data_IF_910057948433
#
_entry.id   IF_910057948433
#
_cell.length_a   1.000
_cell.length_b   1.000
_cell.length_c   1.000
_cell.angle_alpha   90.00
_cell.angle_beta   90.00
_cell.angle_gamma   90.00
#
_symmetry.space_group_name_H-M   'P 1'
#
loop_
_entity.id
_entity.type
_entity.pdbx_description
1 polymer ?
#
# COMPACT_ATOMS: atom_id res chain seq x y z
N UNK A 1 53.18 -29.38 -36.21
CA UNK A 1 52.64 -30.32 -37.45
C UNK A 1 50.86 -29.33 -37.13
N UNK A 2 50.45 -29.14 -37.97
CA UNK A 2 48.79 -28.26 -37.76
C UNK A 2 47.58 -29.84 -37.46
N UNK A 3 46.39 -28.92 -36.82
CA UNK A 3 45.65 -29.57 -36.44
C UNK A 3 44.43 -28.76 -36.16
N UNK A 4 43.73 -27.71 -37.32
CA UNK A 4 42.12 -27.94 -37.54
C UNK A 4 40.92 -27.16 -36.53
N UNK A 5 40.32 -26.30 -37.40
CA UNK A 5 39.16 -25.49 -36.94
C UNK A 5 38.34 -26.26 -37.40
N UNK A 6 37.17 -26.64 -36.61
CA UNK A 6 35.73 -27.14 -36.40
C UNK A 6 35.19 -26.12 -36.30
N UNK A 7 34.35 -25.44 -37.68
CA UNK A 7 33.09 -24.71 -37.86
C UNK A 7 31.83 -26.01 -37.75
N UNK A 8 31.57 -25.91 -36.36
CA UNK A 8 30.22 -26.52 -36.49
C UNK A 8 28.77 -25.50 -36.56
N UNK A 9 28.25 -25.08 -37.57
CA UNK A 9 26.71 -24.32 -37.93
C UNK A 9 26.16 -25.39 -37.51
N UNK A 10 25.52 -25.77 -36.62
CA UNK A 10 24.15 -26.29 -36.64
C UNK A 10 22.95 -25.66 -36.17
N UNK A 11 22.40 -25.46 -37.27
CA UNK A 11 21.07 -24.60 -37.50
C UNK A 11 20.03 -25.67 -36.73
N UNK A 12 20.00 -25.39 -35.00
CA UNK A 12 18.69 -26.19 -34.20
C UNK A 12 18.02 -25.45 -34.22
N UNK A 13 16.54 -25.75 -35.00
CA UNK A 13 15.42 -25.55 -34.74
C UNK A 13 14.44 -24.90 -33.49
N UNK A 14 14.02 -23.80 -33.18
CA UNK A 14 13.06 -23.59 -32.26
C UNK A 14 11.90 -25.48 -31.47
N UNK A 15 12.22 -26.18 -31.33
CA UNK A 15 11.42 -27.21 -30.53
C UNK A 15 11.07 -26.43 -29.22
N UNK A 16 9.79 -26.26 -29.50
CA UNK A 16 8.37 -25.44 -28.21
C UNK A 16 8.24 -27.04 -27.77
N UNK A 17 8.47 -27.18 -26.29
CA UNK A 17 8.09 -28.67 -25.30
C UNK A 17 7.16 -28.18 -24.88
N UNK A 18 6.02 -28.31 -24.59
CA UNK A 18 5.33 -28.64 -23.80
C UNK A 18 5.48 -29.14 -22.71
N UNK A 19 5.60 -28.71 -21.46
CA UNK A 19 5.59 -29.79 -20.38
C UNK A 19 4.34 -29.86 -19.53
N UNK A 20 3.82 -30.65 -19.60
CA UNK A 20 2.48 -31.04 -19.29
C UNK A 20 2.65 -31.97 -17.47
N UNK A 21 2.14 -31.34 -16.09
CA UNK A 21 2.30 -31.76 -15.04
C UNK A 21 1.57 -33.36 -15.45
N UNK A 22 3.26 -34.52 -14.85
CA UNK A 22 3.04 -35.66 -14.26
C UNK A 22 2.64 -35.89 -13.08
N UNK A 23 1.41 -36.49 -12.37
CA UNK A 23 1.35 -36.65 -11.35
C UNK A 23 1.82 -38.51 -11.08
N UNK A 24 2.91 -38.93 -10.98
CA UNK A 24 2.81 -39.95 -9.54
C UNK A 24 4.72 -39.98 -9.22
N UNK A 25 4.41 -40.53 -8.26
CA UNK A 25 5.51 -41.18 -6.89
C UNK A 25 6.62 -41.74 -8.39
N UNK A 26 7.66 -41.18 -8.16
CA UNK A 26 9.14 -42.49 -8.61
C UNK A 26 10.29 -41.90 -7.20
N UNK A 27 10.43 -42.74 -6.70
CA UNK A 27 11.36 -42.56 -5.52
C UNK A 27 12.79 -41.80 -5.97
N UNK A 28 13.58 -41.31 -5.46
CA UNK A 28 14.77 -41.18 -5.41
C UNK A 28 15.97 -41.58 -6.59
N UNK A 29 15.65 -40.75 -7.54
CA UNK A 29 16.64 -40.45 -8.50
C UNK A 29 17.28 -39.12 -9.25
N UNK A 30 18.36 -38.29 -8.95
CA UNK A 30 19.17 -37.45 -9.57
C UNK A 30 18.30 -36.47 -8.56
N UNK A 31 19.26 -35.96 -7.09
CA UNK A 31 19.31 -34.31 -6.90
C UNK A 31 19.16 -33.24 -8.46
N UNK A 32 18.81 -33.26 -9.10
CA UNK A 32 19.05 -32.89 -10.66
C UNK A 32 18.82 -31.09 -9.90
N UNK A 33 20.37 -30.62 -9.96
CA UNK A 33 20.41 -29.09 -9.71
C UNK A 33 18.98 -27.96 -10.43
N UNK A 34 18.31 -27.66 -9.97
CA UNK A 34 17.47 -26.91 -10.61
C UNK A 34 17.97 -25.95 -11.30
N UNK A 35 18.46 -26.28 -12.55
CA UNK A 35 18.89 -25.24 -13.53
C UNK A 35 18.43 -23.70 -13.20
N UNK A 36 19.63 -23.22 -12.64
CA UNK A 36 18.92 -21.61 -12.54
C UNK A 36 19.43 -20.84 -13.79
N UNK A 37 18.10 -20.50 -14.25
CA UNK A 37 17.14 -19.74 -15.00
C UNK A 37 18.19 -18.36 -15.13
N UNK A 38 19.16 -17.97 -15.40
CA UNK A 38 20.07 -17.36 -16.30
C UNK A 38 18.99 -16.64 -17.00
N UNK A 39 17.86 -15.84 -16.53
CA UNK A 39 17.47 -14.35 -17.04
C UNK A 39 18.29 -13.10 -17.87
N UNK A 40 19.04 -13.52 -19.23
CA UNK A 40 19.41 -12.18 -19.62
C UNK A 40 18.15 -10.92 -19.82
N UNK A 41 18.18 -10.18 -19.50
CA UNK A 41 17.27 -8.91 -19.79
C UNK A 41 17.56 -8.31 -21.28
N UNK A 42 18.64 -9.05 -21.88
CA UNK A 42 18.38 -8.29 -23.15
C UNK A 42 17.44 -9.46 -24.06
N UNK A 43 17.90 -10.71 -24.04
CA UNK A 43 17.03 -11.33 -24.81
C UNK A 43 15.40 -11.29 -24.21
N UNK A 44 15.05 -10.48 -23.36
CA UNK A 44 13.49 -10.17 -23.01
C UNK A 44 12.80 -9.25 -23.15
N UNK A 45 14.17 -8.17 -23.58
CA UNK A 45 13.93 -6.90 -23.77
C UNK A 45 13.84 -6.99 -25.82
N UNK A 46 14.06 -7.85 -26.31
CA UNK A 46 13.61 -8.06 -27.86
C UNK A 46 11.86 -8.74 -28.34
N UNK A 47 11.49 -9.13 -26.80
CA UNK A 47 10.05 -9.53 -27.04
C UNK A 47 9.12 -9.41 -26.40
N UNK A 48 9.27 -8.64 -25.13
CA UNK A 48 8.15 -8.09 -24.23
C UNK A 48 9.38 -6.11 -23.88
N UNK A 49 8.08 -5.72 -23.90
CA UNK A 49 8.86 -4.19 -23.20
C UNK A 49 9.00 -4.12 -21.70
N UNK A 50 10.27 -4.10 -20.83
CA UNK A 50 10.25 -4.58 -19.59
C UNK A 50 10.77 -3.70 -18.96
N UNK A 51 11.15 -2.25 -19.57
CA UNK A 51 10.87 -0.77 -19.24
C UNK A 51 9.04 -0.84 -18.91
N UNK A 52 8.22 -0.95 -19.74
CA UNK A 52 7.00 -0.89 -19.26
C UNK A 52 6.28 -1.57 -18.19
N UNK A 53 7.29 -2.56 -18.08
CA UNK A 53 6.71 -4.06 -17.16
C UNK A 53 7.04 -3.29 -15.41
N UNK A 54 8.42 -3.07 -15.48
CA UNK A 54 8.79 -2.70 -14.32
C UNK A 54 8.17 -1.13 -13.66
N UNK A 55 7.96 -0.16 -14.57
CA UNK A 55 6.91 0.83 -14.40
C UNK A 55 5.46 0.47 -13.94
N UNK A 56 4.94 -0.75 -14.59
CA UNK A 56 3.63 -1.31 -14.04
C UNK A 56 3.82 -2.01 -12.92
N UNK A 57 4.86 -2.58 -12.29
CA UNK A 57 5.17 -2.66 -11.26
C UNK A 57 5.56 -2.02 -10.12
N UNK A 58 6.25 -1.19 -10.16
CA UNK A 58 6.55 -0.14 -9.34
C UNK A 58 4.99 1.03 -9.11
N UNK A 59 4.46 1.12 -10.18
CA UNK A 59 3.02 1.93 -9.86
C UNK A 59 2.09 0.95 -8.77
N UNK A 60 2.12 -0.72 -9.41
CA UNK A 60 0.71 -1.48 -8.45
C UNK A 60 1.73 -1.36 -6.94
N UNK A 61 3.39 -1.31 -6.66
CA UNK A 61 3.47 -1.14 -5.18
C UNK A 61 3.60 0.32 -4.57
N UNK A 62 3.79 1.41 -5.54
CA UNK A 62 2.87 2.59 -4.84
C UNK A 62 1.78 2.95 -4.96
N UNK A 63 0.69 2.01 -5.29
CA UNK A 63 -0.25 2.03 -5.38
C UNK A 63 -1.42 1.17 -4.01
N UNK A 64 -0.17 0.07 -4.15
CA UNK A 64 -0.41 -0.35 -2.45
C UNK A 64 -0.39 0.66 -1.49
N UNK A 65 1.07 0.68 -1.57
CA UNK A 65 1.21 1.93 -0.27
C UNK A 65 0.20 2.94 0.37
N UNK A 66 -0.25 3.76 -0.83
CA UNK A 66 -1.49 4.63 -0.70
C UNK A 66 -2.59 3.92 -0.28
N UNK A 67 -3.15 2.59 -0.41
CA UNK A 67 -3.72 1.69 -0.22
C UNK A 67 -3.85 1.16 1.83
N UNK A 68 -2.16 0.70 2.31
CA UNK A 68 -1.96 0.98 3.02
C UNK A 68 -1.84 2.11 4.33
N UNK A 69 -1.78 3.35 3.94
CA UNK A 69 -1.66 4.66 4.35
C UNK A 69 -3.34 4.32 4.67
N UNK A 70 -3.99 4.85 3.89
CA UNK A 70 -5.45 5.25 3.84
C UNK A 70 -6.08 4.01 4.79
N UNK A 71 -5.53 3.05 4.61
CA UNK A 71 -6.56 1.55 5.12
C UNK A 71 -5.74 0.74 6.65
N UNK A 72 -4.40 0.92 6.75
CA UNK A 72 -3.89 0.49 7.87
C UNK A 72 -3.66 1.46 9.07
N UNK A 73 -4.53 3.14 8.93
CA UNK A 73 -4.79 4.01 9.26
C UNK A 73 -5.39 3.29 10.77
N UNK A 74 -5.87 1.85 11.00
CA UNK A 74 -6.42 1.12 12.06
C UNK A 74 -5.65 0.85 13.17
N UNK A 75 -4.35 0.68 13.03
CA UNK A 75 -3.61 0.08 14.11
C UNK A 75 -2.84 1.14 14.96
N UNK A 76 -2.78 2.44 14.62
CA UNK A 76 -2.63 3.67 15.02
C UNK A 76 -3.26 4.74 15.18
N UNK A 77 -4.81 4.22 15.85
CA UNK A 77 -5.66 5.54 16.76
C UNK A 77 -5.33 6.53 17.28
N UNK A 78 -3.63 6.52 17.77
CA UNK A 78 -2.98 7.17 19.17
C UNK A 78 -2.25 8.48 18.43
N UNK A 79 -2.19 8.21 17.17
CA UNK A 79 -1.35 9.26 16.55
C UNK A 79 -1.72 9.83 15.41
N UNK A 80 -2.62 9.14 14.30
CA UNK A 80 -3.44 9.32 13.12
C UNK A 80 -4.65 10.26 13.32
N UNK A 81 -5.11 10.88 14.35
CA UNK A 81 -6.39 11.24 15.01
C UNK A 81 -5.84 13.07 14.82
N UNK A 82 -4.28 13.18 15.20
CA UNK A 82 -4.15 15.10 15.40
C UNK A 82 -4.10 15.34 13.95
N UNK A 83 -3.48 14.36 12.79
CA UNK A 83 -2.55 14.77 11.41
C UNK A 83 -4.20 14.57 11.03
N UNK A 84 -5.23 14.38 11.31
CA UNK A 84 -6.46 14.28 10.60
C UNK A 84 -6.71 15.52 9.85
N UNK A 85 -6.62 15.94 8.53
CA UNK A 85 -7.20 16.85 7.46
C UNK A 85 -8.64 17.16 7.57
N UNK A 86 -9.25 18.84 7.92
CA UNK A 86 -10.64 19.13 8.16
C UNK A 86 -10.34 20.49 7.25
N UNK A 87 -11.08 20.71 6.15
CA UNK A 87 -11.10 21.96 5.72
C UNK A 87 -12.41 22.61 6.50
N UNK A 88 -12.11 23.83 7.38
CA UNK A 88 -12.70 24.99 7.96
C UNK A 88 -12.53 26.43 6.87
N UNK A 89 -14.15 26.84 6.91
CA UNK A 89 -13.67 27.94 6.28
C UNK A 89 -12.92 28.28 5.19
N UNK A 90 -12.85 27.45 3.93
CA UNK A 90 -12.70 27.44 2.62
C UNK A 90 -10.80 26.93 3.28
N UNK A 91 -10.49 26.79 4.00
CA UNK A 91 -8.77 26.68 4.26
C UNK A 91 -8.50 25.01 5.42
N UNK A 92 -7.91 24.85 4.45
CA UNK A 92 -7.48 23.22 5.07
C UNK A 92 -6.33 23.04 6.25
N UNK A 93 -6.57 22.48 7.60
CA UNK A 93 -6.22 22.81 8.68
C UNK A 93 -5.94 21.21 9.03
N UNK A 94 -5.00 20.89 10.27
CA UNK A 94 -4.96 19.97 10.61
C UNK A 94 -5.66 19.96 12.27
N UNK A 95 -6.28 18.75 12.69
CA UNK A 95 -7.04 18.85 14.11
C UNK A 95 -6.22 19.07 15.27
N UNK A 96 -4.84 19.00 15.18
CA UNK A 96 -4.25 19.20 16.52
C UNK A 96 -3.86 21.09 16.43
N UNK A 97 -4.18 22.04 15.03
CA UNK A 97 -4.21 23.24 15.34
C UNK A 97 -5.86 24.01 15.35
N UNK A 98 -6.37 23.50 15.15
CA UNK A 98 -7.93 23.45 15.41
C UNK A 98 -8.51 23.17 16.97
N UNK A 99 -7.55 22.25 17.60
CA UNK A 99 -8.02 21.81 19.19
C UNK A 99 -7.33 20.89 19.67
N UNK A 100 -6.73 21.24 21.01
CA UNK A 100 -6.07 20.34 21.64
C UNK A 100 -6.75 19.05 22.01
N UNK A 101 -5.49 17.91 21.64
CA UNK A 101 -6.09 16.41 22.05
C UNK A 101 -5.80 16.01 23.07
N UNK A 102 -6.13 15.15 24.32
CA UNK A 102 -5.98 14.64 25.24
C UNK A 102 -6.39 13.17 25.18
N UNK A 103 -5.46 12.72 25.77
CA UNK A 103 -5.66 10.81 25.69
C UNK A 103 -5.70 10.68 27.01
N UNK A 104 -7.22 10.44 27.53
CA UNK A 104 -7.26 10.13 28.56
C UNK A 104 -7.34 8.91 28.98
N UNK A 105 -7.53 7.81 27.74
CA UNK A 105 -7.12 6.44 28.30
C UNK A 105 -7.33 6.05 26.52
N UNK A 106 -6.41 4.48 26.60
CA UNK A 106 -6.27 4.29 24.81
C UNK A 106 -7.36 3.96 24.38
N UNK A 107 -8.75 3.74 25.07
CA UNK A 107 -9.97 3.41 24.18
C UNK A 107 -10.69 4.89 23.74
N UNK A 108 -9.96 5.97 24.53
CA UNK A 108 -10.65 8.10 24.87
C UNK A 108 -10.30 8.63 24.75
N UNK A 109 -10.49 9.45 23.65
CA UNK A 109 -9.44 10.50 23.05
C UNK A 109 -10.78 11.85 23.57
N UNK A 110 -10.32 12.62 23.93
CA UNK A 110 -11.07 14.18 24.43
C UNK A 110 -10.43 15.50 23.62
N UNK A 111 -11.19 15.80 22.74
CA UNK A 111 -10.70 17.23 21.86
C UNK A 111 -11.64 18.26 22.99
N UNK A 112 -10.22 19.19 22.93
CA UNK A 112 -10.56 20.60 23.26
C UNK A 112 -10.60 21.20 22.24
N UNK A 113 -12.06 21.95 21.86
CA UNK A 113 -12.28 22.73 21.03
C UNK A 113 -12.30 24.46 21.34
N UNK A 114 -12.31 24.41 22.16
CA UNK A 114 -12.00 25.68 22.98
C UNK A 114 -11.54 26.86 22.27
N UNK A 115 -10.93 26.95 21.58
CA UNK A 115 -10.41 27.83 20.89
C UNK A 115 -11.16 28.07 19.58
N UNK A 116 -11.83 27.41 18.79
CA UNK A 116 -12.93 27.49 17.49
C UNK A 116 -14.20 26.20 17.88
N UNK A 117 -15.07 26.90 18.89
CA UNK A 117 -16.37 26.31 19.21
C UNK A 117 -17.36 25.61 17.78
N UNK A 118 -16.90 27.30 16.57
CA UNK A 118 -18.17 26.91 15.81
C UNK A 118 -17.31 26.11 14.94
N UNK A 119 -16.11 25.73 14.88
CA UNK A 119 -15.48 23.99 13.89
C UNK A 119 -16.20 22.74 14.50
N UNK A 120 -17.09 22.48 15.62
CA UNK A 120 -17.02 21.27 16.14
C UNK A 120 -17.96 20.04 15.22
N UNK A 121 -18.76 21.01 14.43
CA UNK A 121 -19.63 20.24 13.63
C UNK A 121 -18.48 19.41 12.47
N UNK A 122 -17.84 20.31 12.31
CA UNK A 122 -17.07 19.88 11.20
C UNK A 122 -15.69 19.14 11.23
N UNK A 123 -15.65 19.25 12.24
CA UNK A 123 -14.43 18.40 13.14
C UNK A 123 -15.44 16.81 13.43
N UNK A 124 -16.44 16.69 13.90
CA UNK A 124 -17.08 15.55 14.36
C UNK A 124 -17.52 15.05 12.77
N UNK A 125 -17.93 15.97 11.65
CA UNK A 125 -18.29 14.94 10.37
C UNK A 125 -16.99 14.62 9.91
N UNK A 126 -15.32 15.53 9.96
CA UNK A 126 -14.47 14.54 9.50
C UNK A 126 -13.46 13.58 10.14
N UNK A 127 -14.15 13.31 11.54
CA UNK A 127 -13.91 12.14 12.16
C UNK A 127 -14.86 10.60 11.87
N UNK A 128 -16.23 11.30 11.39
CA UNK A 128 -16.98 10.44 10.84
C UNK A 128 -16.65 9.69 9.50
N UNK A 129 -15.85 11.08 8.50
CA UNK A 129 -15.66 10.48 7.52
C UNK A 129 -13.91 10.02 7.50
N UNK A 130 -13.54 10.21 8.44
CA UNK A 130 -11.69 9.85 8.28
C UNK A 130 -11.28 7.85 8.11
N UNK A 131 -12.86 7.60 8.43
CA UNK A 131 -12.51 5.91 8.26
C UNK A 131 -12.00 5.19 9.81
N UNK A 132 -11.73 6.14 10.34
CA UNK A 132 -11.26 4.99 11.84
C UNK A 132 -11.87 4.45 13.00
N UNK A 133 -13.41 4.24 12.49
CA UNK A 133 -14.62 3.77 12.69
C UNK A 133 -14.40 4.46 14.53
N UNK A 134 -14.79 5.39 15.07
CA UNK A 134 -14.69 6.44 15.85
C UNK A 134 -15.78 6.71 16.18
N UNK A 135 -17.02 6.53 17.42
CA UNK A 135 -17.91 6.91 17.85
C UNK A 135 -17.79 8.61 18.45
N UNK A 136 -17.63 9.34 17.66
CA UNK A 136 -17.41 10.75 18.35
C UNK A 136 -19.05 11.31 19.12
N UNK A 137 -18.31 11.67 20.68
CA UNK A 137 -19.73 12.02 21.39
C UNK A 137 -19.67 13.23 21.61
N UNK A 138 -20.03 14.52 21.27
CA UNK A 138 -20.09 15.74 21.67
C UNK A 138 -20.79 15.55 23.24
N UNK A 139 -20.20 16.07 24.20
CA UNK A 139 -20.45 16.55 25.34
C UNK A 139 -21.16 18.01 25.37
N UNK A 140 -22.53 17.88 25.28
CA UNK A 140 -23.89 18.85 25.08
C UNK A 140 -23.04 19.72 26.01
N UNK A 141 -22.45 21.27 25.80
CA UNK A 141 -22.49 22.22 26.08
C UNK A 141 -22.87 23.28 25.79
N UNK A 142 -24.08 22.90 24.68
CA UNK A 142 -24.94 24.25 23.88
C UNK A 142 -26.19 24.01 24.02
N UNK A 143 -27.08 23.43 25.19
CA UNK A 143 -28.45 23.62 25.28
C UNK A 143 -28.96 24.85 26.42
N UNK A 144 -29.56 25.83 26.22
CA UNK A 144 -29.78 26.86 27.01
C UNK A 144 -29.57 28.50 26.97
N UNK A 145 -29.51 28.33 26.29
CA UNK A 145 -30.06 29.84 26.07
C UNK A 145 -30.59 31.05 24.56
N UNK A 146 -31.87 30.07 24.39
CA UNK A 146 -33.42 30.90 23.85
C UNK A 146 -34.15 30.64 24.16
N UNK A 147 -34.66 31.39 25.34
CA UNK A 147 -36.04 31.65 25.58
C UNK A 147 -36.14 33.09 26.10
#
# INVERSE_FOLDING_TARGET
GSYKLVNSNTLTGNQSVRHYAKSRDKKKSDKGHKKKVQINEELLAEVINVTAMQEQMLGAIEKLKNDFVKNLSLRSTSGSIETLPITFEGKDYILQDLAQVVRKNPKTVVINMAAFPQAIPTVVQAISKSGMNLNPQQDELLKNTEN
#
